data_IF_857096198704
#
_entry.id   IF_857096198704
#
_cell.length_a   1.000
_cell.length_b   1.000
_cell.length_c   1.000
_cell.angle_alpha   90.00
_cell.angle_beta   90.00
_cell.angle_gamma   90.00
#
_symmetry.space_group_name_H-M   'P 1'
#
loop_
_entity.id
_entity.type
_entity.pdbx_description
1 polymer ?
#
# COMPACT_ATOMS: atom_id res chain seq x y z
N UNK A 1 -8.45 26.96 20.34
CA UNK A 1 -9.45 25.84 20.66
C UNK A 1 -9.78 24.80 20.14
N UNK A 2 -10.47 25.11 18.63
CA UNK A 2 -10.41 23.60 17.35
C UNK A 2 -9.70 22.96 17.83
N UNK A 3 -8.03 23.01 17.52
CA UNK A 3 -7.02 22.29 17.59
C UNK A 3 -6.58 21.31 18.41
N UNK A 4 -7.31 21.89 19.80
CA UNK A 4 -7.28 21.05 20.83
C UNK A 4 -8.50 19.88 21.14
N UNK A 5 -10.14 20.33 20.75
CA UNK A 5 -10.67 19.54 20.73
C UNK A 5 -10.35 18.33 19.57
N UNK A 6 -9.75 19.12 18.44
CA UNK A 6 -9.46 18.04 17.37
C UNK A 6 -8.50 17.23 17.92
N UNK A 7 -7.66 17.67 18.98
CA UNK A 7 -6.48 16.81 19.18
C UNK A 7 -6.76 15.87 20.70
N UNK A 8 -8.27 15.96 21.27
CA UNK A 8 -9.39 15.38 22.26
C UNK A 8 -9.55 14.50 21.26
N UNK A 9 -10.93 14.50 20.63
CA UNK A 9 -11.63 13.74 19.48
C UNK A 9 -10.24 12.53 19.16
N UNK A 10 -9.08 12.92 18.58
CA UNK A 10 -8.14 11.56 17.91
C UNK A 10 -7.78 10.99 18.92
N UNK A 11 -7.68 11.04 20.54
CA UNK A 11 -6.94 10.76 21.21
C UNK A 11 -7.98 9.31 21.84
N UNK A 12 -9.35 9.99 22.24
CA UNK A 12 -10.66 9.42 22.53
C UNK A 12 -10.59 8.15 21.50
N UNK A 13 -10.65 8.45 20.02
CA UNK A 13 -11.05 7.31 18.80
C UNK A 13 -9.63 6.40 19.17
N UNK A 14 -8.41 7.02 19.73
CA UNK A 14 -7.31 6.14 19.19
C UNK A 14 -7.55 4.79 20.75
N UNK A 15 -8.36 5.79 21.64
CA UNK A 15 -8.66 4.63 23.17
C UNK A 15 -9.28 3.26 22.75
N UNK A 16 -10.44 3.56 22.01
CA UNK A 16 -10.85 2.88 21.49
C UNK A 16 -10.38 1.39 20.35
N UNK A 17 -9.47 1.88 19.86
CA UNK A 17 -8.66 1.05 19.08
C UNK A 17 -7.09 0.48 19.56
N UNK A 18 -7.29 0.87 21.08
CA UNK A 18 -5.43 0.15 21.22
C UNK A 18 -5.17 -1.31 21.29
N UNK A 19 -6.59 -1.98 21.31
CA UNK A 19 -6.20 -3.68 21.22
C UNK A 19 -6.11 -4.11 20.22
N UNK A 20 -6.46 -3.15 18.67
CA UNK A 20 -6.50 -3.82 17.58
C UNK A 20 -5.44 -2.55 16.51
N UNK A 21 -4.96 -1.81 17.05
CA UNK A 21 -4.09 -0.95 16.73
C UNK A 21 -3.31 0.24 17.11
N UNK A 22 -1.87 0.68 16.52
CA UNK A 22 -1.36 1.17 16.74
C UNK A 22 -1.17 2.18 16.01
N UNK A 23 -0.72 3.43 16.57
CA UNK A 23 -0.51 4.66 15.93
C UNK A 23 0.80 5.44 16.18
N UNK A 24 1.34 5.52 15.12
CA UNK A 24 3.19 6.28 15.03
C UNK A 24 2.90 7.58 14.73
N UNK A 25 3.59 8.57 15.05
CA UNK A 25 3.38 9.95 14.67
C UNK A 25 4.99 10.17 13.80
N UNK A 26 4.80 11.01 13.22
CA UNK A 26 6.00 11.49 12.24
C UNK A 26 6.43 10.55 11.00
N UNK A 27 7.20 9.38 11.69
CA UNK A 27 7.83 8.13 10.92
C UNK A 27 7.72 7.17 11.79
N UNK A 28 7.89 6.24 10.74
CA UNK A 28 7.42 4.58 10.81
C UNK A 28 8.59 4.06 10.26
N UNK A 29 9.34 2.91 10.75
CA UNK A 29 9.97 2.27 9.92
C UNK A 29 9.20 1.25 8.63
N UNK A 30 9.13 2.14 7.73
CA UNK A 30 7.73 1.31 6.79
C UNK A 30 8.51 0.34 6.00
N UNK A 31 10.02 0.18 5.63
CA UNK A 31 10.58 -1.10 5.25
C UNK A 31 10.55 -2.12 6.04
N UNK A 32 10.64 -2.16 7.46
CA UNK A 32 10.47 -3.27 8.40
C UNK A 32 9.12 -3.91 8.64
N UNK A 33 8.35 -2.94 8.47
CA UNK A 33 6.42 -3.37 8.83
C UNK A 33 6.48 -4.03 7.88
N UNK A 34 6.57 -3.84 6.08
CA UNK A 34 6.12 -3.77 4.88
C UNK A 34 6.81 -5.54 5.11
N UNK A 35 7.73 -6.03 5.20
CA UNK A 35 8.76 -7.03 5.69
C UNK A 35 7.85 -7.96 6.66
N UNK A 36 7.27 -7.56 7.37
CA UNK A 36 6.71 -8.47 8.73
C UNK A 36 5.50 -9.11 8.31
N UNK A 37 5.58 -10.95 8.66
CA UNK A 37 4.82 -11.26 7.67
C UNK A 37 3.34 -11.50 8.11
N UNK A 38 3.10 -10.79 9.27
CA UNK A 38 1.35 -10.12 9.73
C UNK A 38 1.12 -8.85 8.44
N UNK A 39 1.40 -8.33 7.79
CA UNK A 39 1.48 -7.49 7.27
C UNK A 39 0.51 -7.84 6.00
N UNK A 40 -0.82 -7.61 5.97
CA UNK A 40 -1.94 -8.23 4.69
C UNK A 40 -2.02 -7.37 3.91
N UNK A 41 -1.84 -5.89 3.74
CA UNK A 41 -1.98 -4.86 2.70
C UNK A 41 -1.54 -3.80 3.53
N UNK A 42 -1.24 -2.64 2.24
CA UNK A 42 -0.34 -1.46 2.41
C UNK A 42 -1.34 -0.39 2.22
N UNK A 43 -1.65 0.65 2.65
CA UNK A 43 -2.71 1.71 1.84
C UNK A 43 -1.38 2.92 2.02
N UNK A 44 -1.77 3.31 0.91
CA UNK A 44 -0.18 4.13 0.55
C UNK A 44 -0.75 5.19 -0.77
N UNK A 45 -0.61 6.24 -0.70
CA UNK A 45 -0.75 7.28 -1.65
C UNK A 45 -0.07 7.08 -3.23
N UNK A 46 0.35 5.96 -3.26
CA UNK A 46 0.92 5.16 -4.38
C UNK A 46 2.66 5.78 -5.24
N UNK A 47 3.42 6.92 -4.72
CA UNK A 47 4.43 7.09 -4.82
C UNK A 47 5.57 6.16 -5.25
N UNK A 48 6.08 6.14 -6.19
CA UNK A 48 7.22 5.14 -6.38
C UNK A 48 7.90 4.32 -6.16
N UNK A 49 8.83 5.14 -4.96
CA UNK A 49 9.54 4.28 -4.02
C UNK A 49 8.44 2.99 -3.12
N UNK A 50 7.32 3.82 -2.31
CA UNK A 50 6.47 3.03 -1.64
C UNK A 50 5.62 2.06 -2.43
N UNK A 51 5.31 2.18 -3.69
CA UNK A 51 5.17 0.86 -4.68
C UNK A 51 6.15 0.00 -4.91
N UNK A 52 7.64 0.19 -4.78
CA UNK A 52 8.73 -0.77 -5.48
C UNK A 52 9.24 -1.31 -3.81
N UNK A 53 8.66 -0.66 -2.49
CA UNK A 53 9.00 -1.34 -1.41
C UNK A 53 7.91 -2.37 -1.35
N UNK A 54 6.43 -1.93 -1.46
CA UNK A 54 5.40 -2.75 -1.28
C UNK A 54 5.61 -4.33 -2.03
N UNK A 55 6.00 -4.09 -3.26
CA UNK A 55 6.34 -5.38 -4.36
C UNK A 55 7.44 -5.82 -3.74
N UNK A 56 8.74 -5.41 -3.65
CA UNK A 56 9.51 -5.95 -2.67
C UNK A 56 9.21 -7.27 -1.87
N UNK A 57 8.16 -6.90 -1.17
CA UNK A 57 7.92 -7.30 0.40
C UNK A 57 6.44 -8.30 -0.37
N UNK A 58 5.93 -8.06 -1.37
CA UNK A 58 4.76 -8.85 -2.00
C UNK A 58 3.32 -8.58 -1.11
N UNK A 59 3.07 -7.68 -0.66
CA UNK A 59 2.12 -6.60 -0.29
C UNK A 59 1.29 -5.89 -1.07
N UNK A 60 0.12 -6.55 -1.41
CA UNK A 60 -0.72 -6.08 -1.79
C UNK A 60 -1.62 -4.00 -1.53
N UNK A 61 -1.04 -2.84 -2.30
CA UNK A 61 -1.88 -1.99 -2.29
C UNK A 61 -2.97 -1.63 -2.05
N UNK A 62 -3.57 -0.67 -1.20
CA UNK A 62 -4.63 -0.45 -1.44
C UNK A 62 -4.32 1.71 -1.40
N UNK A 63 -4.73 1.66 -3.12
CA UNK A 63 -4.61 2.80 -3.48
C UNK A 63 -5.14 4.09 -3.09
N UNK A 64 -4.51 5.31 -2.14
CA UNK A 64 -5.15 6.16 -1.95
C UNK A 64 -4.12 7.86 -2.22
N UNK A 65 -4.27 7.57 -3.25
CA UNK A 65 -3.23 9.07 -4.40
C UNK A 65 -4.15 10.54 -4.30
N UNK A 66 -3.07 11.18 -3.78
CA UNK A 66 -3.24 12.49 -3.16
C UNK A 66 -2.73 13.05 -4.78
N UNK A 67 -2.05 13.24 -5.23
CA UNK A 67 -1.90 14.58 -6.43
C UNK A 67 -0.60 13.44 -7.56
N UNK A 68 -0.38 14.34 -8.55
CA UNK A 68 0.49 14.31 -9.46
C UNK A 68 0.65 12.70 -10.08
N UNK A 69 1.92 12.30 -10.26
CA UNK A 69 1.70 10.77 -11.25
C UNK A 69 1.44 9.63 -10.11
N UNK A 70 1.15 10.01 -9.11
CA UNK A 70 0.33 9.03 -8.12
C UNK A 70 -1.00 8.63 -8.29
N UNK A 71 -1.66 9.24 -9.40
CA UNK A 71 -3.24 8.90 -10.33
C UNK A 71 -2.68 8.01 -11.28
N UNK A 72 -1.67 8.25 -11.74
CA UNK A 72 -1.54 7.22 -12.74
C UNK A 72 -0.98 5.81 -12.10
N UNK A 73 0.10 5.70 -11.15
CA UNK A 73 0.39 4.79 -10.39
C UNK A 73 -0.40 3.97 -10.17
N UNK A 74 -1.54 4.50 -9.71
CA UNK A 74 -2.69 4.05 -9.08
C UNK A 74 -3.50 2.97 -9.96
N UNK A 75 -3.59 4.02 -11.34
CA UNK A 75 -4.44 3.12 -11.97
C UNK A 75 -3.54 2.18 -12.70
N UNK A 76 -2.52 2.05 -12.53
CA UNK A 76 -1.16 1.17 -13.45
C UNK A 76 -1.52 0.02 -12.53
N UNK A 77 -1.58 0.53 -11.17
CA UNK A 77 -1.56 -1.31 -10.08
C UNK A 77 -2.57 -1.76 -10.18
N UNK A 78 -3.81 -0.87 -10.64
CA UNK A 78 -5.09 -1.51 -11.05
C UNK A 78 -5.33 -2.45 -12.40
N UNK A 79 -5.09 -1.60 -12.99
CA UNK A 79 -5.57 -2.05 -14.30
C UNK A 79 -4.27 -3.00 -15.03
N UNK A 80 -3.03 -2.86 -14.95
CA UNK A 80 -1.96 -3.24 -15.59
C UNK A 80 -1.19 -4.46 -14.97
N UNK A 81 -1.08 -4.13 -13.61
CA UNK A 81 -0.19 -4.85 -12.54
C UNK A 81 -1.17 -5.53 -11.75
N UNK A 82 -2.36 -5.75 -11.31
CA UNK A 82 -3.04 -6.51 -10.85
C UNK A 82 -2.99 -6.67 -8.99
N UNK A 83 -1.82 -5.95 -8.61
CA UNK A 83 -1.82 -5.89 -7.24
C UNK A 83 -2.53 -4.92 -6.00
N UNK A 84 -3.22 -4.06 -6.89
CA UNK A 84 -4.10 -3.25 -5.74
C UNK A 84 -5.36 -2.97 -6.35
N UNK A 85 -6.13 -2.47 -5.37
CA UNK A 85 -7.09 -1.71 -5.25
C UNK A 85 -7.07 -0.39 -5.05
N UNK A 86 -7.72 0.73 -5.72
CA UNK A 86 -8.31 1.73 -5.17
C UNK A 86 -9.03 2.06 -4.79
N UNK A 87 -9.23 3.28 -3.88
CA UNK A 87 -10.16 3.62 -3.04
C UNK A 87 -10.62 4.91 -3.92
N UNK A 88 -12.40 4.54 -3.91
CA UNK A 88 -12.75 5.40 -4.32
C UNK A 88 -12.90 6.79 -3.76
N UNK A 89 -12.97 8.32 -4.73
CA UNK A 89 -12.57 9.32 -4.30
C UNK A 89 -13.78 10.08 -4.77
N UNK A 90 -14.74 10.88 -3.88
CA UNK A 90 -15.74 11.54 -4.07
C UNK A 90 -15.15 12.75 -5.10
N UNK A 91 -15.48 12.73 -6.61
CA UNK A 91 -15.19 13.89 -6.97
C UNK A 91 -15.50 15.33 -6.38
N UNK A 92 -16.74 15.41 -5.54
CA UNK A 92 -17.31 16.99 -4.91
C UNK A 92 -16.68 17.65 -4.07
N UNK A 93 -15.93 16.47 -3.09
CA UNK A 93 -15.44 16.70 -1.75
C UNK A 93 -13.83 16.62 -1.75
N UNK A 94 -13.12 15.55 -2.42
CA UNK A 94 -12.43 15.44 -2.66
C UNK A 94 -11.53 14.77 -0.90
N UNK A 95 -12.88 13.96 -0.41
CA UNK A 95 -12.71 13.57 0.54
C UNK A 95 -13.17 12.00 0.10
N UNK A 96 -12.45 11.25 0.98
CA UNK A 96 -12.86 9.49 0.77
C UNK A 96 -13.74 8.88 2.29
N UNK A 97 -14.50 8.58 2.05
CA UNK A 97 -15.31 7.70 2.79
C UNK A 97 -14.91 7.35 3.79
N UNK A 98 -15.25 7.27 4.97
CA UNK A 98 -14.62 5.83 5.75
C UNK A 98 -15.90 4.93 5.23
N UNK A 99 -16.52 4.66 4.83
CA UNK A 99 -17.01 3.33 4.28
C UNK A 99 -16.57 3.11 3.21
N UNK A 100 -16.01 3.52 2.35
CA UNK A 100 -15.04 2.97 1.20
C UNK A 100 -13.67 2.87 1.36
N UNK A 101 -13.18 3.31 2.14
CA UNK A 101 -11.84 3.02 2.94
C UNK A 101 -12.09 1.69 3.61
N UNK A 102 -12.73 1.25 4.11
CA UNK A 102 -13.30 -0.21 5.32
C UNK A 102 -13.31 -0.75 4.18
N UNK A 103 -14.31 -0.67 3.27
CA UNK A 103 -14.28 -1.56 1.81
C UNK A 103 -13.00 -2.28 1.28
N UNK A 104 -12.56 -1.46 1.17
CA UNK A 104 -11.54 -1.79 0.31
C UNK A 104 -10.29 -2.19 1.30
N UNK A 105 -9.79 -1.93 2.31
CA UNK A 105 -9.68 -2.60 3.43
C UNK A 105 -9.86 -4.24 3.88
N UNK A 106 -11.49 -4.41 3.93
CA UNK A 106 -11.98 -5.28 3.97
C UNK A 106 -11.30 -6.39 2.83
N UNK A 107 -11.90 -6.13 1.27
CA UNK A 107 -11.53 -6.53 0.42
C UNK A 107 -9.80 -7.30 0.49
N UNK A 108 -8.91 -6.86 0.99
CA UNK A 108 -7.73 -7.37 0.82
C UNK A 108 -7.60 -8.25 2.00
N UNK A 109 -7.98 -8.00 3.45
CA UNK A 109 -8.06 -8.37 4.44
C UNK A 109 -8.74 -9.98 4.15
N UNK A 110 -10.25 -9.86 3.73
CA UNK A 110 -10.63 -10.93 3.99
C UNK A 110 -10.12 -11.81 3.13
N UNK A 111 -9.51 -13.57 3.69
CA UNK A 111 -9.48 -14.48 2.78
C UNK A 111 -10.15 -15.15 2.30
N UNK A 112 -11.81 -14.93 2.62
CA UNK A 112 -12.71 -15.62 1.61
C UNK A 112 -13.19 -14.74 0.47
N UNK A 113 -12.89 -13.28 0.30
CA UNK A 113 -12.89 -12.54 -1.06
C UNK A 113 -12.20 -12.90 -2.09
N UNK A 114 -12.78 -13.44 -2.93
CA UNK A 114 -12.21 -14.16 -4.33
C UNK A 114 -10.78 -12.89 -5.07
N UNK A 115 -11.63 -11.80 -5.12
CA UNK A 115 -10.45 -10.79 -5.71
C UNK A 115 -9.26 -11.09 -4.70
N UNK A 116 -9.38 -10.82 -3.73
CA UNK A 116 -8.62 -9.86 -2.56
C UNK A 116 -7.79 -11.10 -2.28
N UNK A 117 -7.84 -12.27 -2.83
CA UNK A 117 -6.48 -13.65 -2.67
C UNK A 117 -6.20 -13.29 -4.27
N UNK A 118 -6.82 -12.90 -5.61
CA UNK A 118 -6.28 -12.72 -6.85
C UNK A 118 -5.10 -12.18 -6.38
N UNK A 119 -5.23 -10.86 -5.81
CA UNK A 119 -4.43 -9.23 -5.66
C UNK A 119 -3.34 -9.66 -5.10
N UNK A 120 -3.65 -10.63 -3.65
CA UNK A 120 -2.90 -11.20 -2.78
C UNK A 120 -1.38 -12.29 -3.38
N UNK A 121 -2.29 -13.01 -4.12
CA UNK A 121 -1.22 -13.76 -4.95
C UNK A 121 -0.10 -13.52 -6.32
N UNK A 122 -1.44 -12.06 -6.80
CA UNK A 122 -0.14 -11.17 -7.45
C UNK A 122 0.61 -10.83 -6.86
N UNK A 123 0.08 -9.85 -5.63
CA UNK A 123 1.82 -9.71 -4.90
C UNK A 123 2.82 -10.12 -4.59
N UNK A 124 2.05 -11.45 -3.92
CA UNK A 124 3.57 -12.56 -3.93
C UNK A 124 4.27 -13.03 -4.98
N UNK A 125 3.59 -13.25 -6.11
CA UNK A 125 4.12 -13.64 -7.87
C UNK A 125 4.90 -12.00 -7.77
N UNK A 126 4.83 -10.99 -8.10
CA UNK A 126 5.77 -9.56 -8.05
C UNK A 126 6.91 -9.89 -7.47
N UNK A 127 6.38 -10.16 -5.70
CA UNK A 127 8.24 -10.22 -5.28
C UNK A 127 8.88 -11.29 -5.72
N UNK A 128 8.47 -12.26 -6.57
CA UNK A 128 9.39 -13.60 -6.41
C UNK A 128 10.03 -12.49 -8.08
N UNK A 129 9.45 -11.73 -8.92
CA UNK A 129 9.79 -11.85 -10.36
C UNK A 129 10.93 -10.32 -9.95
N UNK A 130 10.29 -9.47 -8.88
CA UNK A 130 11.83 -8.68 -8.32
C UNK A 130 12.66 -9.00 -7.93
N UNK A 131 13.02 -10.13 -6.75
CA UNK A 131 14.04 -10.72 -6.37
C UNK A 131 15.03 -11.67 -7.42
N UNK A 132 13.93 -12.21 -8.72
CA UNK A 132 14.77 -12.86 -10.21
C UNK A 132 15.72 -11.97 -10.56
N UNK A 133 14.77 -10.72 -10.97
CA UNK A 133 14.89 -9.50 -11.91
C UNK A 133 16.72 -8.64 -11.28
N UNK A 134 17.01 -8.91 -10.15
CA UNK A 134 17.78 -8.31 -9.11
C UNK A 134 18.77 -9.44 -9.06
N UNK A 135 19.06 -10.53 -9.40
CA UNK A 135 19.97 -11.86 -9.05
C UNK A 135 20.91 -11.54 -9.98
N UNK A 136 22.01 -12.13 -9.42
CA UNK A 136 23.49 -12.13 -10.50
C UNK A 136 23.36 -12.20 -11.67
N UNK A 137 22.04 -12.83 -12.25
CA UNK A 137 21.98 -13.87 -13.70
C UNK A 137 20.49 -12.79 -13.89
N UNK A 138 19.94 -11.64 -13.30
CA UNK A 138 18.85 -11.36 -13.50
C UNK A 138 18.51 -10.08 -14.70
N UNK A 139 17.76 -9.66 -15.12
CA UNK A 139 17.62 -8.50 -16.06
C UNK A 139 17.95 -7.30 -15.76
N UNK A 140 17.91 -7.11 -14.65
CA UNK A 140 17.78 -6.19 -13.75
C UNK A 140 19.76 -5.26 -13.06
N UNK A 141 20.25 -6.37 -12.86
CA UNK A 141 21.71 -6.64 -12.69
C UNK A 141 22.44 -6.92 -13.94
N UNK A 142 22.29 -7.52 -14.99
CA UNK A 142 22.51 -7.61 -16.18
C UNK A 142 22.70 -6.20 -16.96
N UNK A 143 21.70 -5.14 -16.91
CA UNK A 143 21.33 -4.42 -17.43
C UNK A 143 22.85 -2.88 -17.02
N UNK A 144 22.33 -3.00 -15.44
CA UNK A 144 22.85 -1.91 -14.55
C UNK A 144 24.71 -2.38 -14.93
N UNK A 145 24.90 -3.92 -14.86
CA UNK A 145 26.28 -3.89 -15.06
C UNK A 145 27.20 -3.17 -16.50
N UNK A 146 26.06 -2.95 -17.08
CA UNK A 146 26.84 -2.52 -18.54
C UNK A 146 26.85 -0.99 -18.18
N UNK A 147 26.53 -0.26 -17.36
CA UNK A 147 26.18 0.86 -16.90
C UNK A 147 27.84 1.23 -16.51
N UNK A 148 28.22 0.61 -15.65
CA UNK A 148 29.47 0.85 -15.06
C UNK A 148 30.90 0.36 -15.53
N UNK A 149 31.13 0.35 -17.43
CA UNK A 149 31.87 0.31 -17.99
C UNK A 149 31.67 1.36 -18.78
#
# INVERSE_FOLDING_TARGET
SENLEKSNSFLDEFHRIQSNGIVITDWAPQMDILKHPSVGGFVSHCGWNSIMESVSCGVPIIGLPLFADQMMNARMLVEDVGNAVQVEVSPSAYMVGSEDLAKAIRKIMDKDDRDGCVIRARAKELKHIAERAWFPDGSAYFELSKIGH
#
